data_IF_667430615516
#
_entry.id   IF_667430615516
#
_cell.length_a   1.000
_cell.length_b   1.000
_cell.length_c   1.000
_cell.angle_alpha   90.00
_cell.angle_beta   90.00
_cell.angle_gamma   90.00
#
_symmetry.space_group_name_H-M   'P 1'
#
loop_
_entity.id
_entity.type
_entity.pdbx_description
1 polymer ?
#
# COMPACT_ATOMS: atom_id res chain seq x y z
N UNK A 1 3.62 -5.16 -27.45
CA UNK A 1 3.93 -3.65 -27.33
C UNK A 1 3.95 -3.33 -26.18
N UNK A 2 4.99 -2.82 -25.07
CA UNK A 2 4.57 -1.91 -24.50
C UNK A 2 4.81 -0.90 -24.36
N UNK A 3 3.94 0.16 -24.23
CA UNK A 3 3.99 1.74 -24.30
C UNK A 3 5.24 2.14 -23.83
N UNK A 4 6.65 2.27 -24.16
CA UNK A 4 7.94 3.46 -24.23
C UNK A 4 7.12 4.73 -23.82
N UNK A 5 6.31 5.35 -24.02
CA UNK A 5 5.91 6.69 -23.46
C UNK A 5 5.46 6.58 -21.68
N UNK A 6 5.03 5.36 -21.10
CA UNK A 6 4.59 5.19 -20.32
C UNK A 6 5.51 4.73 -19.22
N UNK A 7 6.46 3.96 -19.56
CA UNK A 7 7.58 3.79 -18.69
C UNK A 7 8.62 4.79 -18.70
N UNK A 8 8.47 6.03 -19.38
CA UNK A 8 8.94 7.56 -18.86
C UNK A 8 8.26 8.25 -17.77
N UNK A 9 7.01 8.11 -18.40
CA UNK A 9 6.05 8.86 -17.44
C UNK A 9 5.62 8.40 -15.91
N UNK A 10 5.83 7.10 -15.73
CA UNK A 10 5.96 6.91 -14.35
C UNK A 10 6.81 7.34 -13.36
N UNK A 11 8.07 8.13 -14.11
CA UNK A 11 8.71 8.64 -12.69
C UNK A 11 8.36 9.74 -12.60
N UNK A 12 7.25 10.33 -12.79
CA UNK A 12 6.55 11.63 -12.62
C UNK A 12 5.32 11.42 -11.86
N UNK A 13 4.35 10.18 -12.23
CA UNK A 13 3.01 9.96 -11.80
C UNK A 13 3.11 9.56 -10.58
N UNK A 14 2.12 10.25 -9.89
CA UNK A 14 2.25 9.78 -8.31
C UNK A 14 0.95 8.78 -8.56
N UNK A 15 1.21 7.31 -8.18
CA UNK A 15 0.37 6.43 -8.22
C UNK A 15 -0.22 5.54 -7.15
N UNK A 16 -1.05 5.08 -6.58
CA UNK A 16 -1.34 4.30 -5.48
C UNK A 16 -2.02 3.05 -6.02
N UNK A 17 -1.58 1.74 -5.73
CA UNK A 17 -1.23 0.67 -6.55
C UNK A 17 -1.66 -0.25 -5.71
N UNK A 18 -2.66 -1.16 -5.63
CA UNK A 18 -3.32 -2.33 -4.98
C UNK A 18 -2.94 -3.09 -4.87
N UNK A 19 -3.36 -4.35 -3.51
CA UNK A 19 -2.96 -5.67 -3.60
C UNK A 19 -3.23 -6.06 -2.17
N UNK A 20 -3.10 -7.16 -2.50
CA UNK A 20 -3.69 -8.26 -1.21
C UNK A 20 -2.83 -9.40 -0.89
N UNK A 21 -2.52 -9.30 0.30
CA UNK A 21 -1.75 -10.74 1.29
C UNK A 21 -1.83 -11.35 1.16
N UNK A 22 -1.65 -12.72 1.37
CA UNK A 22 -2.06 -14.35 1.56
C UNK A 22 -2.96 -14.26 2.64
N UNK A 23 -3.87 -13.23 3.43
CA UNK A 23 -4.90 -13.07 4.49
C UNK A 23 -5.89 -12.23 3.48
N UNK A 24 -5.82 -11.83 2.23
CA UNK A 24 -6.80 -10.99 2.03
C UNK A 24 -6.67 -9.86 2.65
N UNK A 25 -5.76 -9.10 3.31
CA UNK A 25 -5.81 -7.68 4.02
C UNK A 25 -5.22 -6.92 2.72
N UNK A 26 -5.93 -6.17 2.90
CA UNK A 26 -5.82 -4.84 1.49
C UNK A 26 -4.75 -3.95 1.77
N UNK A 27 -3.64 -4.18 0.90
CA UNK A 27 -2.78 -3.11 0.77
C UNK A 27 -2.90 -2.16 -0.26
N UNK A 28 -2.30 -0.72 0.11
CA UNK A 28 -2.07 0.21 -0.68
C UNK A 28 -0.73 0.88 -0.65
N UNK A 29 -0.17 1.12 -1.65
CA UNK A 29 0.94 1.57 -2.07
C UNK A 29 1.02 2.94 -2.27
N UNK A 30 1.36 4.43 -2.16
CA UNK A 30 2.07 5.19 -2.84
C UNK A 30 3.42 5.69 -3.16
N UNK A 31 2.97 5.22 -4.51
CA UNK A 31 4.42 5.21 -4.99
C UNK A 31 5.27 6.74 -5.52
N UNK A 32 4.80 7.73 -5.33
CA UNK A 32 5.35 9.47 -5.92
C UNK A 32 6.00 9.04 -7.12
N UNK A 33 5.69 7.82 -7.77
CA UNK A 33 6.26 7.14 -9.47
C UNK A 33 7.55 6.45 -8.95
N UNK A 34 8.65 6.55 -10.26
CA UNK A 34 9.89 5.52 -10.23
C UNK A 34 9.42 4.40 -10.44
N UNK A 35 10.49 3.36 -10.09
CA UNK A 35 9.96 1.87 -10.02
C UNK A 35 8.58 1.62 -9.75
N UNK A 36 7.87 1.19 -10.19
CA UNK A 36 6.45 0.50 -10.35
C UNK A 36 6.23 -1.34 -10.66
N UNK A 37 5.95 -2.50 -10.01
CA UNK A 37 5.98 -3.50 -10.19
C UNK A 37 5.05 -3.75 -11.42
N UNK A 38 5.98 -4.86 -12.43
CA UNK A 38 5.16 -4.91 -13.45
C UNK A 38 3.88 -5.60 -13.50
N UNK A 39 3.09 -5.82 -12.54
CA UNK A 39 1.41 -6.23 -12.69
C UNK A 39 0.79 -4.89 -13.58
N UNK A 40 1.36 -3.62 -13.20
CA UNK A 40 0.53 -2.58 -13.04
C UNK A 40 0.33 -2.03 -14.77
N UNK A 41 1.03 -2.97 -15.49
CA UNK A 41 1.29 -3.00 -16.88
C UNK A 41 0.63 -3.54 -17.59
N UNK A 42 0.71 -4.84 -16.93
CA UNK A 42 -0.11 -5.99 -17.42
C UNK A 42 -1.73 -6.38 -17.02
N UNK A 43 -1.93 -5.58 -16.28
CA UNK A 43 -3.86 -5.34 -16.03
C UNK A 43 -4.55 -4.52 -16.52
N UNK A 44 -4.37 -3.69 -17.68
CA UNK A 44 -4.63 -3.09 -18.19
C UNK A 44 -4.99 -1.66 -17.11
N UNK A 45 -6.51 -1.24 -16.95
CA UNK A 45 -7.14 -0.83 -15.88
C UNK A 45 -7.48 -0.90 -14.69
N UNK A 46 -7.10 -2.30 -14.31
CA UNK A 46 -7.71 -2.96 -13.05
C UNK A 46 -7.44 -2.03 -11.85
N UNK A 47 -6.30 -1.57 -11.78
CA UNK A 47 -5.60 -0.81 -10.44
C UNK A 47 -6.60 0.80 -10.76
N UNK A 48 -6.89 1.32 -11.47
CA UNK A 48 -8.05 2.18 -11.80
C UNK A 48 -9.06 2.33 -11.16
N UNK A 49 -9.72 0.86 -12.10
CA UNK A 49 -11.19 0.53 -11.32
C UNK A 49 -10.59 0.10 -9.89
N UNK A 50 -10.25 -0.41 -9.46
CA UNK A 50 -10.43 -0.86 -8.10
C UNK A 50 -9.87 0.76 -7.30
N UNK A 51 -8.83 1.57 -7.58
CA UNK A 51 -8.79 3.17 -7.41
C UNK A 51 -10.18 3.69 -6.62
N UNK A 52 -11.22 3.66 -7.71
CA UNK A 52 -12.28 4.38 -7.76
C UNK A 52 -13.38 3.47 -7.01
N UNK A 53 -13.01 2.26 -6.48
CA UNK A 53 -13.97 1.42 -5.47
C UNK A 53 -13.30 2.57 -4.07
N UNK A 54 -12.01 2.59 -4.43
CA UNK A 54 -11.36 2.60 -2.65
C UNK A 54 -12.07 4.20 -2.63
N UNK A 55 -12.33 5.24 -3.54
CA UNK A 55 -12.13 6.57 -3.66
C UNK A 55 -14.01 6.49 -3.20
N UNK A 56 -14.86 5.75 -3.51
CA UNK A 56 -16.54 5.37 -2.78
C UNK A 56 -16.22 4.54 -1.52
N UNK A 57 -15.42 4.05 -0.67
CA UNK A 57 -15.35 3.04 0.47
C UNK A 57 -15.39 4.51 1.95
N UNK A 58 -16.42 4.29 2.19
CA UNK A 58 -16.06 4.93 3.68
C UNK A 58 -15.49 4.57 4.74
N UNK A 59 -14.71 5.96 5.69
CA UNK A 59 -13.75 5.54 6.68
C UNK A 59 -14.66 5.16 7.50
N UNK A 60 -14.72 3.82 7.96
CA UNK A 60 -15.41 3.48 8.92
C UNK A 60 -14.61 2.24 10.30
N UNK A 61 -13.05 2.64 9.73
CA UNK A 61 -12.36 2.04 11.13
C UNK A 61 -11.72 3.12 12.13
N UNK A 62 -10.62 2.54 13.11
CA UNK A 62 -9.64 3.47 12.94
C UNK A 62 -8.45 3.45 12.23
N UNK A 63 -7.50 4.45 12.71
CA UNK A 63 -6.09 4.30 12.15
C UNK A 63 -5.19 4.21 13.32
N UNK A 64 -3.79 3.38 13.04
CA UNK A 64 -3.40 3.43 13.82
C UNK A 64 -1.96 3.98 12.86
N UNK A 65 -0.86 4.68 13.34
CA UNK A 65 0.88 4.88 12.49
C UNK A 65 1.46 4.58 13.19
N UNK A 66 2.73 4.16 12.20
CA UNK A 66 3.82 3.79 12.50
C UNK A 66 4.90 4.74 13.29
N UNK A 67 4.95 4.92 14.25
CA UNK A 67 5.59 5.98 15.29
C UNK A 67 7.26 6.02 15.25
N UNK A 68 7.82 5.07 14.05
CA UNK A 68 9.27 4.73 13.81
C UNK A 68 9.36 5.48 12.35
N UNK A 69 8.52 6.37 11.38
CA UNK A 69 8.91 6.57 10.32
C UNK A 69 9.88 7.59 9.97
N UNK A 70 10.29 8.58 11.08
CA UNK A 70 11.11 9.41 11.29
C UNK A 70 12.49 9.08 10.75
N UNK A 71 12.71 7.42 11.33
CA UNK A 71 13.59 6.49 11.50
C UNK A 71 14.19 6.57 10.35
N UNK A 72 13.48 5.79 9.36
CA UNK A 72 13.43 5.33 7.53
C UNK A 72 13.10 6.46 6.78
N UNK A 73 12.33 7.00 6.65
CA UNK A 73 11.44 7.58 5.48
C UNK A 73 12.95 9.12 5.41
N UNK A 74 13.18 9.31 4.45
CA UNK A 74 14.13 10.39 4.13
C UNK A 74 13.52 11.77 3.83
N UNK A 75 14.08 12.61 4.87
CA UNK A 75 13.83 14.21 3.95
C UNK A 75 12.03 14.33 5.17
N UNK A 76 11.91 13.35 5.90
CA UNK A 76 11.20 13.68 6.77
C UNK A 76 10.97 14.40 8.06
N UNK A 77 10.33 15.75 8.51
CA UNK A 77 10.75 15.94 9.79
C UNK A 77 9.17 16.20 10.65
N UNK A 78 9.81 16.48 11.76
CA UNK A 78 8.93 15.72 13.09
C UNK A 78 7.93 16.87 12.83
N UNK A 79 8.37 18.17 12.61
CA UNK A 79 7.05 19.48 12.40
C UNK A 79 6.04 19.59 11.45
N UNK A 80 6.17 17.98 11.04
CA UNK A 80 4.96 17.87 9.53
C UNK A 80 4.66 17.18 9.10
N UNK A 81 4.46 16.06 10.76
CA UNK A 81 4.22 14.55 10.85
C UNK A 81 2.45 14.05 10.75
N UNK A 82 1.63 15.20 11.17
CA UNK A 82 0.36 15.25 11.19
C UNK A 82 -0.12 15.17 9.53
N UNK A 83 0.33 16.26 8.50
CA UNK A 83 0.04 16.70 7.47
C UNK A 83 0.81 15.77 6.74
N UNK A 84 1.56 14.78 7.13
CA UNK A 84 2.19 13.80 6.62
C UNK A 84 1.39 12.61 6.46
N UNK A 85 0.53 12.49 7.43
CA UNK A 85 -0.43 11.48 7.88
C UNK A 85 -1.65 11.09 7.15
N UNK A 86 -2.25 12.55 7.12
CA UNK A 86 -3.52 12.65 6.37
C UNK A 86 -3.83 11.96 5.47
N UNK A 87 -3.27 11.88 4.54
CA UNK A 87 -4.11 11.19 3.18
C UNK A 87 -4.04 9.42 3.67
N UNK A 88 -2.84 8.79 4.73
CA UNK A 88 -2.42 7.76 5.03
C UNK A 88 -3.59 7.21 6.04
N UNK A 89 -3.52 8.18 6.33
CA UNK A 89 -5.18 7.91 7.78
C UNK A 89 -6.24 7.87 6.86
N UNK A 90 -6.59 8.72 6.14
CA UNK A 90 -7.82 8.48 4.92
C UNK A 90 -7.84 6.73 4.81
N UNK A 91 -7.12 6.35 4.16
CA UNK A 91 -6.79 4.85 3.61
C UNK A 91 -6.77 4.05 4.55
N UNK A 92 -6.15 4.24 5.47
CA UNK A 92 -6.40 3.25 6.39
C UNK A 92 -7.54 2.91 7.25
N UNK A 93 -8.34 4.04 7.34
CA UNK A 93 -9.60 4.01 8.04
C UNK A 93 -10.87 3.51 7.29
N UNK A 94 -10.39 3.49 5.66
CA UNK A 94 -11.15 2.46 4.55
C UNK A 94 -10.99 0.89 4.91
N UNK A 95 -9.88 0.67 5.47
CA UNK A 95 -9.43 -0.53 5.67
C UNK A 95 -8.02 -1.21 5.26
N UNK A 96 -7.54 -0.56 4.95
CA UNK A 96 -6.07 -0.44 3.80
C UNK A 96 -4.63 -0.27 4.91
N UNK A 97 -3.59 -1.37 4.80
CA UNK A 97 -2.56 -1.13 5.67
C UNK A 97 -1.56 -0.47 4.28
N UNK A 98 -0.88 1.09 4.59
CA UNK A 98 -0.77 1.71 4.04
C UNK A 98 0.88 2.23 4.08
N UNK A 99 1.69 1.37 2.49
CA UNK A 99 2.80 1.49 2.51
C UNK A 99 3.68 3.15 1.83
N UNK A 100 4.28 3.75 2.23
CA UNK A 100 4.78 4.92 1.77
C UNK A 100 6.60 4.40 0.94
N UNK A 101 7.12 5.08 0.22
CA UNK A 101 8.30 4.75 -0.51
C UNK A 101 9.40 5.58 0.69
N UNK A 102 10.18 4.95 0.74
CA UNK A 102 11.32 5.31 1.94
C UNK A 102 11.96 6.55 1.11
N UNK A 103 12.54 6.59 -0.02
CA UNK A 103 13.25 7.48 -0.80
C UNK A 103 12.76 7.88 -1.95
N UNK A 104 12.14 8.93 -1.83
CA UNK A 104 11.40 9.38 -2.86
C UNK A 104 12.23 10.26 -4.02
N UNK A 105 13.31 10.27 -3.83
CA UNK A 105 14.07 10.77 -4.32
C UNK A 105 15.23 10.14 -5.28
N UNK A 106 15.13 8.61 -4.50
CA UNK A 106 15.49 7.45 -5.93
C UNK A 106 14.77 6.94 -6.14
N UNK A 107 14.92 7.39 -7.62
CA UNK A 107 13.96 6.93 -9.00
C UNK A 107 14.11 5.21 -8.76
N UNK A 108 14.69 4.56 -8.20
CA UNK A 108 15.08 2.99 -8.12
C UNK A 108 15.07 2.64 -7.08
N UNK A 109 14.27 3.47 -5.84
CA UNK A 109 13.74 2.42 -4.84
C UNK A 109 12.53 1.74 -4.87
N UNK A 110 12.54 0.73 -4.52
CA UNK A 110 11.54 -0.58 -4.50
C UNK A 110 11.19 -0.95 -3.05
N UNK A 111 12.20 -0.42 -2.25
CA UNK A 111 11.89 -0.74 -0.61
C UNK A 111 10.66 0.19 0.04
N UNK A 112 9.94 -0.30 0.56
CA UNK A 112 8.86 0.62 1.48
C UNK A 112 8.36 -0.12 2.59
N UNK A 113 7.59 1.44 3.56
CA UNK A 113 7.56 0.93 4.66
C UNK A 113 6.00 0.86 5.00
N UNK A 114 5.61 -0.02 6.20
CA UNK A 114 4.58 0.38 6.55
C UNK A 114 4.04 1.44 7.39
N UNK A 115 3.38 2.47 7.52
CA UNK A 115 2.90 3.94 7.39
C UNK A 115 1.69 4.27 8.55
N UNK A 116 0.89 3.52 7.76
CA UNK A 116 -0.34 3.53 7.75
C UNK A 116 -1.80 1.69 8.39
N UNK A 117 -2.41 2.03 9.14
CA UNK A 117 -2.96 0.31 9.12
C UNK A 117 -4.27 0.48 9.81
N UNK A 118 -5.06 -0.16 9.50
CA UNK A 118 -6.43 -0.20 9.56
C UNK A 118 -6.69 -1.09 11.40
N UNK A 119 -7.06 0.52 12.40
CA UNK A 119 -7.43 -0.71 13.90
C UNK A 119 -8.87 -1.64 13.94
N UNK A 120 -9.58 -2.64 13.55
CA UNK A 120 -10.79 -3.15 13.44
C UNK A 120 -10.43 -4.88 14.25
N UNK A 121 -11.62 -4.79 14.68
CA UNK A 121 -12.16 -6.35 15.29
C UNK A 121 -12.71 -7.70 14.40
N UNK A 122 -11.26 -8.49 13.60
CA UNK A 122 -11.98 -9.35 12.98
C UNK A 122 -12.87 -10.61 13.00
N UNK A 123 -13.21 -10.35 14.26
CA UNK A 123 -14.56 -10.85 14.72
C UNK A 123 -15.97 -10.49 14.47
N UNK A 124 -15.77 -8.99 14.85
CA UNK A 124 -17.16 -8.09 14.60
C UNK A 124 -17.40 -6.81 13.42
N UNK A 125 -16.25 -7.00 12.92
CA UNK A 125 -16.18 -5.36 11.68
C UNK A 125 -16.19 -6.57 10.31
N UNK A 126 -17.20 -6.24 9.66
CA UNK A 126 -17.12 -6.96 7.97
C UNK A 126 -15.83 -6.46 7.36
N UNK A 127 -16.09 -7.04 6.18
CA UNK A 127 -14.52 -6.61 5.42
C UNK A 127 -14.96 -5.45 4.59
N UNK A 128 -14.21 -4.47 4.43
CA UNK A 128 -14.07 -3.29 3.33
C UNK A 128 -15.02 -2.94 2.08
N UNK A 129 -14.79 -4.44 1.47
CA UNK A 129 -15.15 -3.99 0.05
C UNK A 129 -15.66 -5.77 0.16
N UNK A 130 -16.43 -5.53 -1.61
CA UNK A 130 -17.36 -6.89 -1.75
C UNK A 130 -15.99 -8.20 -2.27
N UNK A 131 -16.36 -9.27 -1.89
CA UNK A 131 -15.69 -10.74 -2.11
C UNK A 131 -14.72 -10.27 -3.87
N UNK A 132 -15.83 -10.04 -5.01
CA UNK A 132 -15.80 -9.92 -5.94
C UNK A 132 -15.18 -8.63 -6.62
N UNK A 133 -14.71 -7.89 -5.41
CA UNK A 133 -13.89 -7.05 -5.97
C UNK A 133 -12.54 -6.92 -5.63
N UNK A 134 -12.12 -7.74 -4.75
CA UNK A 134 -11.20 -8.46 -4.27
C UNK A 134 -10.18 -9.04 -5.45
N UNK A 135 -10.80 -9.57 -6.45
CA UNK A 135 -10.02 -10.52 -7.56
C UNK A 135 -9.60 -9.42 -8.74
N UNK A 136 -10.17 -8.13 -8.64
CA UNK A 136 -9.41 -7.22 -9.50
C UNK A 136 -7.75 -6.80 -9.09
N UNK A 137 -7.20 -7.35 -7.52
CA UNK A 137 -6.12 -6.99 -7.96
C UNK A 137 -5.38 -8.33 -7.24
N UNK A 138 -4.24 -7.92 -7.58
CA UNK A 138 -2.94 -8.83 -7.29
C UNK A 138 -3.20 -9.61 -5.61
N UNK A 139 -3.06 -10.28 -6.33
CA UNK A 139 -2.49 -11.36 -4.38
C UNK A 139 -1.53 -12.18 -4.09
N UNK A 140 -0.55 -11.33 -3.04
CA UNK A 140 0.70 -12.69 -2.80
C UNK A 140 0.77 -13.73 -1.99
N UNK A 141 1.74 -14.24 -2.37
CA UNK A 141 1.40 -15.70 -1.37
C UNK A 141 1.96 -15.49 -0.18
N UNK A 142 2.55 -14.58 -0.06
CA UNK A 142 3.93 -14.54 1.32
C UNK A 142 2.60 -13.50 2.44
N UNK A 143 2.24 -13.83 3.87
CA UNK A 143 2.18 -13.22 4.44
C UNK A 143 2.46 -11.69 4.89
N UNK A 144 2.51 -10.34 4.61
CA UNK A 144 3.43 -9.25 5.01
C UNK A 144 2.85 -8.77 6.49
N UNK A 145 1.42 -8.81 6.85
CA UNK A 145 1.54 -8.69 7.84
C UNK A 145 1.25 -9.77 9.14
N UNK A 146 1.76 -9.47 10.35
CA UNK A 146 1.28 -10.57 11.68
C UNK A 146 0.82 -10.07 12.65
N UNK A 147 -0.43 -10.18 12.53
CA UNK A 147 -1.63 -9.53 14.09
C UNK A 147 -2.31 -10.42 14.07
N UNK A 148 -3.25 -9.96 15.83
CA UNK A 148 -3.59 -11.00 16.65
C UNK A 148 -4.74 -9.86 17.38
N UNK A 149 -5.66 -9.90 16.70
CA UNK A 149 -6.77 -8.50 17.21
C UNK A 149 -6.23 -7.35 17.09
N UNK A 150 -6.13 -6.57 18.36
CA UNK A 150 -5.52 -5.28 18.00
C UNK A 150 -3.69 -5.15 18.36
N UNK A 151 -3.49 -6.14 18.45
CA UNK A 151 -1.70 -6.48 18.67
C UNK A 151 -0.96 -7.05 17.64
N UNK A 152 -0.39 -5.89 17.02
CA UNK A 152 0.97 -5.96 15.66
C UNK A 152 1.68 -6.36 16.18
N UNK A 153 2.48 -6.98 15.44
CA UNK A 153 4.10 -7.72 15.48
C UNK A 153 5.03 -6.67 14.74
N UNK A 154 6.05 -6.10 15.60
CA UNK A 154 7.35 -5.22 14.82
C UNK A 154 7.77 -5.60 14.17
N UNK A 155 7.41 -7.00 13.30
CA UNK A 155 8.12 -7.61 11.48
C UNK A 155 7.51 -6.76 10.86
N UNK A 156 6.08 -6.27 11.48
CA UNK A 156 5.16 -5.42 10.13
C UNK A 156 5.68 -4.05 9.80
N UNK A 157 6.86 -3.79 10.37
CA UNK A 157 7.27 -1.98 10.50
C UNK A 157 8.62 -2.04 9.74
N UNK A 158 8.72 -3.20 9.17
CA UNK A 158 10.19 -3.72 8.44
C UNK A 158 10.13 -3.02 7.48
N UNK A 159 11.36 -2.77 6.78
CA UNK A 159 11.23 -2.24 4.99
C UNK A 159 10.82 -3.40 4.46
N UNK A 160 10.38 -3.58 3.23
CA UNK A 160 9.89 -4.19 2.12
C UNK A 160 10.16 -4.36 0.64
N UNK A 161 10.64 -4.87 -0.09
CA UNK A 161 10.78 -4.58 -1.39
C UNK A 161 9.70 -4.99 -1.74
N UNK A 162 8.65 -4.43 -2.03
CA UNK A 162 7.46 -4.90 -2.42
C UNK A 162 7.39 -5.32 -3.94
N UNK A 163 8.05 -4.19 -4.53
CA UNK A 163 8.11 -4.55 -6.37
C UNK A 163 8.31 -6.01 -6.39
N UNK A 164 10.17 -6.15 -5.92
CA UNK A 164 10.61 -7.69 -6.49
C UNK A 164 9.26 -8.60 -5.62
N UNK A 165 8.99 -7.91 -4.83
CA UNK A 165 7.23 -9.48 -3.80
C UNK A 165 6.40 -9.94 -4.86
N UNK A 166 5.88 -8.43 -5.65
CA UNK A 166 4.75 -8.63 -6.57
C UNK A 166 5.25 -9.57 -7.88
N UNK A 167 6.72 -8.93 -8.27
CA UNK A 167 6.97 -9.55 -9.69
C UNK A 167 7.35 -10.89 -9.74
N UNK A 168 7.92 -11.88 -8.22
CA UNK A 168 8.09 -13.09 -8.95
C UNK A 168 7.23 -13.98 -7.99
N UNK A 169 5.77 -13.67 -7.93
CA UNK A 169 4.95 -14.71 -7.66
C UNK A 169 5.04 -15.69 -8.11
N UNK A 170 5.45 -15.95 -9.23
CA UNK A 170 5.45 -17.07 -10.41
C UNK A 170 7.02 -18.14 -10.33
N UNK A 171 7.63 -17.96 -9.47
CA UNK A 171 8.91 -18.79 -9.17
C UNK A 171 8.60 -19.66 -8.29
#
# INVERSE_FOLDING_TARGET
MMDLDFQEEQFFLDINWYFADRFNRLCVVTSGGGILPRFLFEQGNQNDEFHNIVNELPERFESGRNENVLEFIVDLESDGLNEYFQDFDSLAKKGFYVYDKIDLSNSQETNYLLVAYPIYDSENDSYPIKPNELDIIPKIHQPLISRTNSHFSEKNFRIVDLVSILDNQDK
#
